data_IF_588955151070
#
_entry.id   IF_588955151070
#
_cell.length_a   1.000
_cell.length_b   1.000
_cell.length_c   1.000
_cell.angle_alpha   90.00
_cell.angle_beta   90.00
_cell.angle_gamma   90.00
#
_symmetry.space_group_name_H-M   'P 1'
#
loop_
_entity.id
_entity.type
_entity.pdbx_description
1 polymer ?
#
# COMPACT_ATOMS: atom_id res chain seq x y z
N UNK A 1 4.37 3.51 -8.87
CA UNK A 1 3.04 4.14 -9.16
C UNK A 1 2.55 2.90 -8.51
N UNK A 2 1.39 3.66 -7.23
CA UNK A 2 0.79 2.58 -6.87
C UNK A 2 -0.52 3.28 -5.99
N UNK A 3 -1.63 2.23 -5.46
CA UNK A 3 -2.64 2.96 -4.76
C UNK A 3 -2.27 2.84 -3.30
N UNK A 4 -2.69 3.55 -2.42
CA UNK A 4 -2.47 3.17 -1.05
C UNK A 4 -3.51 3.85 -0.22
N UNK A 5 -4.54 2.18 0.29
CA UNK A 5 -5.68 2.92 0.68
C UNK A 5 -5.82 2.51 2.35
N UNK A 6 -7.49 2.21 2.10
CA UNK A 6 -8.04 1.72 3.18
C UNK A 6 -8.77 0.32 2.54
N UNK A 7 -8.25 -0.78 3.61
CA UNK A 7 -9.71 -1.79 2.91
C UNK A 7 -11.08 -1.55 2.96
N UNK A 8 -11.77 -1.68 1.85
CA UNK A 8 -13.55 -1.14 2.40
C UNK A 8 -14.11 -1.90 3.39
N UNK A 9 -13.49 -3.61 3.90
CA UNK A 9 -14.32 -3.65 5.09
C UNK A 9 -13.61 -3.48 6.42
N UNK A 10 -12.60 -2.96 6.66
CA UNK A 10 -11.61 -2.84 7.55
C UNK A 10 -12.74 -2.22 9.11
N UNK A 11 -13.02 -2.97 9.57
CA UNK A 11 -13.42 -2.68 10.98
C UNK A 11 -12.93 -1.41 11.80
N UNK A 12 -11.52 -1.83 11.77
CA UNK A 12 -10.17 -0.67 12.36
C UNK A 12 -9.69 -0.03 11.01
N UNK A 13 -8.98 0.81 10.80
CA UNK A 13 -7.94 1.58 10.28
C UNK A 13 -6.80 2.23 10.75
N UNK A 14 -5.75 2.52 9.90
CA UNK A 14 -4.81 3.28 10.47
C UNK A 14 -5.41 4.88 10.62
N UNK A 15 -4.61 6.30 11.17
CA UNK A 15 -4.64 6.94 10.59
C UNK A 15 -4.05 7.26 10.20
N UNK A 16 -2.81 6.61 9.86
CA UNK A 16 -1.66 6.95 8.44
C UNK A 16 -1.54 5.91 8.35
N UNK A 17 -1.26 5.51 6.75
CA UNK A 17 -0.49 4.48 6.38
C UNK A 17 0.33 4.91 5.05
N UNK A 18 1.71 3.91 5.48
CA UNK A 18 2.63 4.86 4.28
C UNK A 18 3.22 3.41 4.09
N UNK A 19 3.92 3.36 2.80
CA UNK A 19 5.34 2.86 2.17
C UNK A 19 6.34 3.19 1.96
N UNK A 20 6.99 2.86 2.27
CA UNK A 20 8.75 3.59 1.83
C UNK A 20 9.20 2.58 1.26
N UNK A 21 10.00 3.51 0.34
CA UNK A 21 11.04 2.63 -0.95
C UNK A 21 12.16 3.68 -0.52
N UNK A 22 13.22 3.04 -0.86
CA UNK A 22 14.79 3.77 -0.57
C UNK A 22 15.63 3.39 -2.32
N UNK A 23 16.58 4.06 -2.19
CA UNK A 23 18.12 3.40 -2.74
C UNK A 23 18.90 2.19 -1.98
N UNK A 24 18.51 0.97 -2.70
CA UNK A 24 19.70 -0.12 -1.86
C UNK A 24 20.83 0.20 -1.30
N UNK A 25 20.88 -0.06 -0.77
CA UNK A 25 22.02 0.50 0.27
C UNK A 25 22.62 1.96 0.38
N UNK A 26 21.79 3.01 0.38
CA UNK A 26 21.43 4.60 0.67
C UNK A 26 20.95 4.83 2.04
N UNK A 27 20.76 6.16 2.14
CA UNK A 27 19.93 7.04 2.99
C UNK A 27 18.87 7.70 3.07
N UNK A 28 18.81 7.96 1.45
CA UNK A 28 17.12 8.86 0.97
C UNK A 28 16.48 7.78 1.11
N UNK A 29 15.13 8.14 0.72
CA UNK A 29 14.06 7.82 0.84
C UNK A 29 12.95 8.45 0.26
N UNK A 30 11.55 7.43 -0.42
CA UNK A 30 10.23 7.92 -1.20
C UNK A 30 9.23 7.25 -0.26
N UNK A 31 8.46 8.08 -0.28
CA UNK A 31 7.07 7.39 0.55
C UNK A 31 5.10 7.66 -0.20
N UNK A 32 4.59 6.47 -0.36
CA UNK A 32 3.38 6.66 -0.78
C UNK A 32 2.48 6.77 0.83
N UNK A 33 2.27 7.72 1.06
CA UNK A 33 1.82 8.42 2.49
C UNK A 33 -0.15 8.14 2.86
N UNK A 34 -0.82 7.74 3.13
CA UNK A 34 -2.20 8.29 2.95
C UNK A 34 -2.57 8.24 4.56
N UNK A 35 -3.19 9.58 4.72
CA UNK A 35 -3.80 10.03 6.29
C UNK A 35 -5.08 9.90 6.06
N UNK A 36 -5.82 8.83 6.85
CA UNK A 36 -7.27 9.12 7.20
C UNK A 36 -7.28 10.13 8.02
N UNK A 37 -7.76 10.88 7.74
CA UNK A 37 -8.35 12.09 8.32
C UNK A 37 -9.71 12.58 7.59
N UNK A 38 -10.91 12.38 8.88
CA UNK A 38 -12.30 12.28 7.99
C UNK A 38 -12.46 13.73 7.39
N UNK A 39 -12.19 14.71 7.70
CA UNK A 39 -12.10 15.88 7.31
C UNK A 39 -11.09 15.89 5.85
N UNK A 40 -10.42 15.17 5.66
CA UNK A 40 -9.29 15.45 4.32
C UNK A 40 -9.10 14.76 3.36
N UNK A 41 -10.30 14.46 2.92
CA UNK A 41 -10.55 13.34 2.01
C UNK A 41 -10.80 13.99 0.81
N UNK A 42 -9.59 14.20 0.07
CA UNK A 42 -9.42 14.97 -1.21
C UNK A 42 -10.26 14.16 -2.42
N UNK A 43 -10.37 15.05 -3.32
CA UNK A 43 -10.77 14.63 -4.43
C UNK A 43 -10.11 14.09 -5.65
N UNK A 44 -8.61 13.60 -4.86
CA UNK A 44 -7.60 12.81 -5.82
C UNK A 44 -7.68 11.43 -5.00
N UNK A 45 -8.25 11.69 -4.22
CA UNK A 45 -8.96 9.66 -3.41
C UNK A 45 -10.12 9.32 -4.52
N UNK A 46 -9.49 7.60 -4.94
CA UNK A 46 -10.30 6.47 -5.13
C UNK A 46 -11.61 6.32 -4.09
N UNK A 47 -12.22 6.67 -4.72
CA UNK A 47 -13.27 5.38 -3.42
C UNK A 47 -14.56 4.20 -4.37
N UNK A 48 -14.47 3.69 -3.52
CA UNK A 48 -15.09 2.10 -4.09
C UNK A 48 -16.04 1.99 -3.19
N UNK A 49 -16.75 2.85 -2.24
CA UNK A 49 -17.37 1.99 -1.34
C UNK A 49 -17.74 3.54 -0.26
N UNK A 50 -18.68 3.54 0.91
CA UNK A 50 -18.44 4.20 1.71
C UNK A 50 -17.80 4.36 2.91
N UNK A 51 -17.01 2.96 3.12
CA UNK A 51 -15.90 3.05 3.56
C UNK A 51 -14.71 2.75 3.03
N UNK A 52 -14.31 2.54 1.75
CA UNK A 52 -13.27 2.30 1.11
C UNK A 52 -12.38 3.91 0.39
N UNK A 53 -11.11 4.17 0.61
CA UNK A 53 -10.91 5.19 0.52
C UNK A 53 -9.28 5.21 -0.09
N UNK A 54 -8.56 5.01 -1.47
CA UNK A 54 -7.12 5.11 -1.30
C UNK A 54 -6.73 6.17 -2.04
N UNK A 55 -5.62 6.43 -2.10
CA UNK A 55 -5.04 7.75 -2.61
C UNK A 55 -3.94 7.21 -3.91
N UNK A 56 -4.00 7.36 -5.28
CA UNK A 56 -3.28 7.37 -6.12
C UNK A 56 -1.99 7.98 -5.83
N UNK A 57 -1.09 7.44 -5.77
CA UNK A 57 0.74 8.14 -5.98
C UNK A 57 1.53 8.07 -7.01
N UNK A 58 1.63 8.70 -7.89
CA UNK A 58 2.89 8.73 -8.60
C UNK A 58 4.14 9.02 -7.84
N UNK A 59 5.29 8.76 -7.82
CA UNK A 59 6.74 8.87 -7.40
C UNK A 59 7.74 9.46 -8.50
N UNK A 60 8.49 10.39 -8.89
CA UNK A 60 9.65 10.64 -9.99
C UNK A 60 10.68 10.01 -9.52
N UNK A 61 11.26 8.99 -9.56
CA UNK A 61 12.70 8.73 -9.11
C UNK A 61 13.61 8.57 -10.01
N UNK A 62 14.98 8.42 -9.56
CA UNK A 62 15.98 8.23 -10.54
C UNK A 62 16.19 7.04 -11.18
N UNK A 63 16.31 6.46 -12.07
CA UNK A 63 16.83 5.06 -12.61
C UNK A 63 17.83 4.56 -11.43
N UNK A 64 17.63 3.35 -11.07
CA UNK A 64 18.63 2.66 -10.04
C UNK A 64 18.26 1.09 -9.68
N UNK A 65 18.99 1.04 -8.35
CA UNK A 65 18.08 -0.21 -7.47
C UNK A 65 17.41 0.59 -6.49
N UNK A 66 16.24 -0.18 -5.85
CA UNK A 66 15.58 0.61 -5.12
C UNK A 66 15.42 -0.68 -4.19
N UNK A 67 14.31 -0.70 -2.65
CA UNK A 67 13.85 -1.15 -2.25
C UNK A 67 12.28 -0.93 -1.49
N UNK A 68 11.52 -1.78 -1.42
CA UNK A 68 10.75 -1.60 -0.40
C UNK A 68 11.03 -2.21 0.92
N UNK A 69 11.61 -1.13 1.89
CA UNK A 69 12.10 -2.07 3.07
C UNK A 69 11.22 -1.33 4.30
N UNK A 70 10.37 -0.54 4.37
CA UNK A 70 9.54 -0.36 5.60
C UNK A 70 7.99 0.03 5.00
N UNK A 71 7.31 -0.36 6.45
CA UNK A 71 6.10 0.05 6.10
C UNK A 71 5.47 1.06 7.76
N UNK A 72 4.45 1.54 7.43
CA UNK A 72 3.94 2.16 8.94
C UNK A 72 2.96 2.42 8.91
N UNK A 73 2.31 2.20 10.27
CA UNK A 73 0.57 2.35 10.19
C UNK A 73 0.91 3.41 11.80
N UNK A 74 0.39 4.45 11.39
CA UNK A 74 -0.19 4.96 13.16
C UNK A 74 -1.90 5.10 13.03
N UNK A 75 -1.62 4.69 14.67
CA UNK A 75 -3.40 4.97 15.43
C UNK A 75 -3.49 6.48 15.96
N UNK A 76 -2.69 7.09 15.84
CA UNK A 76 -2.69 7.93 16.79
C UNK A 76 -2.53 7.89 18.20
N UNK A 77 -3.05 7.02 19.07
CA UNK A 77 -2.73 6.28 20.41
C UNK A 77 -1.35 5.22 20.07
N UNK A 78 -1.10 4.57 19.66
CA UNK A 78 0.12 3.56 19.38
C UNK A 78 0.31 3.79 18.00
N UNK A 79 1.62 3.99 18.19
CA UNK A 79 2.95 4.16 16.80
C UNK A 79 3.09 2.19 16.28
N UNK A 80 2.77 1.41 15.17
CA UNK A 80 3.11 0.44 14.91
C UNK A 80 4.40 0.91 13.97
N UNK A 81 5.74 0.81 14.15
CA UNK A 81 6.48 0.51 13.03
C UNK A 81 6.55 -1.27 12.64
N UNK A 82 6.58 -1.11 11.60
CA UNK A 82 7.38 -2.34 11.00
C UNK A 82 8.87 -2.40 11.83
N UNK A 83 8.80 -3.25 12.58
CA UNK A 83 10.68 -3.67 13.22
C UNK A 83 10.59 -5.15 12.29
N UNK A 84 10.12 -5.59 11.48
CA UNK A 84 10.12 -6.76 10.76
C UNK A 84 11.17 -5.53 9.70
N UNK A 85 12.78 -6.43 9.55
CA UNK A 85 14.03 -6.06 8.62
C UNK A 85 13.47 -6.94 7.50
N UNK A 86 12.88 -6.02 6.32
CA UNK A 86 12.09 -7.21 5.42
C UNK A 86 13.09 -5.68 4.03
N UNK A 87 13.27 -6.47 2.97
CA UNK A 87 13.27 -5.50 1.53
C UNK A 87 13.21 -6.33 0.71
N UNK A 88 12.32 -5.74 -0.29
CA UNK A 88 11.46 -5.98 -1.85
C UNK A 88 12.58 -5.48 -2.85
N UNK A 89 13.10 -5.86 -3.31
CA UNK A 89 14.05 -5.75 -4.41
C UNK A 89 13.16 -5.22 -5.48
N UNK A 90 13.01 -3.53 -6.05
CA UNK A 90 12.80 -2.83 -7.34
C UNK A 90 14.44 -2.46 -8.26
N UNK A 91 13.92 -2.92 -9.86
CA UNK A 91 14.84 -2.15 -10.34
C UNK A 91 14.08 -1.05 -11.46
N UNK A 92 14.43 -0.11 -11.63
CA UNK A 92 13.92 1.17 -12.33
C UNK A 92 14.56 0.89 -13.41
N UNK A 93 14.34 1.82 -14.56
CA UNK A 93 14.86 2.47 -15.51
C UNK A 93 14.62 3.36 -15.88
N UNK A 94 15.33 4.17 -16.91
CA UNK A 94 15.15 5.23 -17.36
C UNK A 94 13.73 5.31 -18.41
N UNK A 95 12.68 6.59 -18.31
CA UNK A 95 12.12 6.70 -19.08
C UNK A 95 10.21 5.68 -18.62
N UNK A 96 10.89 4.69 -17.91
CA UNK A 96 9.48 3.75 -17.72
C UNK A 96 9.25 4.00 -16.46
N UNK A 97 7.44 3.72 -16.37
CA UNK A 97 6.46 3.95 -14.97
C UNK A 97 6.48 2.52 -14.89
N UNK A 98 6.74 2.29 -13.48
CA UNK A 98 6.23 1.36 -13.04
C UNK A 98 5.27 1.21 -12.18
N UNK A 99 4.36 0.12 -12.24
CA UNK A 99 3.52 0.06 -11.57
C UNK A 99 3.86 -0.98 -10.13
N UNK A 100 2.77 -0.81 -8.80
CA UNK A 100 3.41 -1.82 -7.60
C UNK A 100 2.06 -2.39 -6.98
N UNK A 101 0.93 -1.69 -7.52
CA UNK A 101 -0.04 -2.58 -6.92
C UNK A 101 -1.20 -1.26 -6.23
N UNK A 102 -2.17 -1.72 -5.80
CA UNK A 102 -2.98 -1.53 -4.53
C UNK A 102 -2.49 -2.26 -3.33
N UNK A 103 -2.14 -1.52 -1.96
CA UNK A 103 -2.32 -2.04 -1.21
C UNK A 103 -3.02 -1.40 0.14
N UNK A 104 -3.90 -1.93 -0.02
CA UNK A 104 -4.92 -1.84 1.42
C UNK A 104 -5.22 -2.06 2.78
N UNK A 105 -4.83 -1.30 3.74
CA UNK A 105 -4.59 -1.93 4.91
C UNK A 105 -5.89 -1.22 5.85
N UNK A 106 -5.98 -2.69 6.64
CA UNK A 106 -6.96 -3.03 7.72
C UNK A 106 -6.16 -3.54 9.47
N UNK A 107 -6.68 -3.33 10.26
CA UNK A 107 -5.63 -3.64 11.33
C UNK A 107 -7.20 -4.45 12.63
N UNK A 108 -6.33 -5.57 12.56
CA UNK A 108 -7.16 -6.78 13.26
C UNK A 108 -7.56 -6.81 14.72
N UNK A 109 -7.21 -5.75 15.33
CA UNK A 109 -7.75 -4.78 16.94
C UNK A 109 -7.79 -3.13 16.98
N UNK A 110 -8.98 -3.48 17.53
CA UNK A 110 -8.78 -1.81 18.15
C UNK A 110 -7.50 -1.54 19.11
N UNK A 111 -6.88 -1.94 19.36
CA UNK A 111 -5.47 -1.53 19.95
C UNK A 111 -4.53 -1.98 19.12
N UNK A 112 -4.70 -1.90 17.83
CA UNK A 112 -3.90 -2.38 16.88
C UNK A 112 -2.51 -2.95 16.64
N UNK A 113 -2.88 -4.41 17.61
CA UNK A 113 -1.67 -5.35 17.91
C UNK A 113 -1.22 -6.16 16.56
N UNK A 114 -2.08 -5.70 15.38
CA UNK A 114 -1.72 -6.07 13.88
C UNK A 114 -2.02 -5.70 13.08
N UNK A 115 -1.25 -4.70 12.33
CA UNK A 115 -2.12 -4.15 10.64
C UNK A 115 -1.69 -5.06 9.70
N UNK A 116 -2.10 -4.97 8.54
CA UNK A 116 -1.58 -5.55 7.44
C UNK A 116 -1.81 -4.99 6.47
N UNK A 117 -1.54 -4.78 4.82
CA UNK A 117 -1.97 -4.29 3.62
C UNK A 117 -2.08 -5.83 2.85
N UNK A 118 -3.42 -5.76 2.62
CA UNK A 118 -3.89 -6.32 1.74
C UNK A 118 -3.25 -5.97 -0.11
N UNK A 119 -2.57 -6.60 -0.41
CA UNK A 119 -2.16 -6.51 -2.04
C UNK A 119 -2.74 -6.88 -3.18
N UNK A 120 -3.45 -5.92 -3.93
CA UNK A 120 -3.59 -6.57 -5.02
C UNK A 120 -3.46 -5.83 -6.93
N UNK A 121 -3.53 -6.43 -7.72
CA UNK A 121 -3.74 -5.92 -8.87
C UNK A 121 -4.44 -5.61 -9.77
N UNK A 122 -4.66 -4.31 -9.94
CA UNK A 122 -5.88 -3.56 -10.94
C UNK A 122 -5.02 -2.55 -11.61
N UNK A 123 -4.24 -3.30 -12.14
CA UNK A 123 -3.01 -2.42 -13.54
C UNK A 123 -4.17 -1.63 -14.46
N UNK A 124 -5.35 -1.97 -15.05
CA UNK A 124 -6.13 -1.20 -16.45
C UNK A 124 -7.30 -0.48 -15.74
N UNK A 125 -8.02 -0.29 -14.24
CA UNK A 125 -8.26 0.59 -13.18
C UNK A 125 -7.39 1.85 -13.20
N UNK A 126 -6.17 1.40 -12.68
CA UNK A 126 -5.13 2.35 -12.40
C UNK A 126 -4.74 3.15 -13.21
N UNK A 127 -4.35 2.17 -14.22
CA UNK A 127 -3.64 2.90 -15.97
C UNK A 127 -4.40 4.12 -16.31
N UNK A 128 -6.04 3.79 -16.14
CA UNK A 128 -7.27 4.60 -16.47
C UNK A 128 -6.98 5.92 -15.82
N UNK A 129 -7.51 5.94 -14.55
CA UNK A 129 -6.45 6.72 -13.49
C UNK A 129 -5.68 7.52 -13.21
N UNK A 130 -4.25 7.15 -13.77
CA UNK A 130 -3.18 7.85 -14.06
C UNK A 130 -3.21 8.78 -15.25
N UNK A 131 -3.54 7.88 -16.39
CA UNK A 131 -3.32 8.49 -17.61
C UNK A 131 -4.32 9.61 -17.37
N UNK A 132 -5.75 10.17 -16.74
CA UNK A 132 -6.54 10.63 -16.57
C UNK A 132 -6.00 12.04 -15.97
N UNK A 133 -5.13 11.48 -14.48
CA UNK A 133 -4.42 12.58 -13.69
C UNK A 133 -3.07 13.41 -14.30
N UNK A 134 -2.44 12.24 -14.82
CA UNK A 134 -1.02 12.25 -14.68
C UNK A 134 -0.53 11.81 -16.53
N UNK A 135 -1.08 12.82 -17.52
CA UNK A 135 -1.10 12.48 -18.70
C UNK A 135 0.46 12.24 -19.57
N UNK A 136 1.22 13.19 -18.55
CA UNK A 136 3.23 12.74 -18.96
C UNK A 136 3.64 11.84 -18.14
N UNK A 137 3.14 10.96 -17.45
CA UNK A 137 3.30 9.42 -17.10
C UNK A 137 3.44 8.57 -18.39
N UNK A 138 4.62 7.54 -18.33
CA UNK A 138 4.40 6.75 -19.52
C UNK A 138 3.88 5.74 -19.53
N UNK A 139 3.27 4.55 -20.52
CA UNK A 139 2.82 3.30 -19.91
C UNK A 139 2.92 2.96 -18.74
N UNK A 140 2.27 2.09 -18.23
CA UNK A 140 3.01 1.47 -16.81
C UNK A 140 3.06 0.08 -16.79
N UNK A 141 4.03 -0.47 -16.56
CA UNK A 141 4.37 -1.65 -16.62
C UNK A 141 4.58 -2.44 -15.50
N UNK A 142 3.71 -3.17 -15.30
CA UNK A 142 3.67 -4.44 -14.40
C UNK A 142 4.80 -4.46 -13.25
N UNK A 143 5.14 -4.53 -11.94
CA UNK A 143 5.95 -4.94 -11.54
C UNK A 143 5.74 -5.96 -10.26
N UNK A 144 6.45 -7.32 -11.00
CA UNK A 144 5.95 -8.81 -10.09
C UNK A 144 6.46 -8.27 -9.24
N UNK A 145 5.96 -8.23 -7.36
CA UNK A 145 6.33 -8.10 -6.23
C UNK A 145 6.44 -9.33 -5.69
N UNK A 146 7.25 -10.84 -6.03
CA UNK A 146 7.43 -12.16 -6.26
C UNK A 146 7.96 -12.03 -4.57
N UNK A 147 7.48 -13.45 -3.64
CA UNK A 147 7.92 -13.23 -2.27
C UNK A 147 7.71 -12.44 -1.38
N UNK A 148 7.13 -11.01 -1.57
CA UNK A 148 6.12 -10.41 -0.65
C UNK A 148 6.01 -10.82 0.40
N UNK A 149 5.40 -12.03 0.70
CA UNK A 149 4.44 -12.75 1.61
C UNK A 149 5.36 -13.62 2.35
N UNK A 150 7.02 -13.79 1.59
CA UNK A 150 7.96 -14.71 2.25
C UNK A 150 9.04 -13.64 3.13
N UNK A 151 9.13 -12.56 2.36
CA UNK A 151 9.85 -11.36 3.00
C UNK A 151 9.11 -10.67 4.33
N UNK A 152 7.49 -10.47 4.25
CA UNK A 152 7.15 -9.64 5.68
C UNK A 152 5.79 -10.20 5.51
N UNK A 153 5.52 -10.47 7.02
CA UNK A 153 4.10 -11.13 7.15
C UNK A 153 2.87 -9.95 7.45
N UNK A 154 3.09 -8.71 6.96
CA UNK A 154 2.28 -7.55 6.81
C UNK A 154 1.96 -7.42 5.85
N UNK A 155 2.32 -7.50 4.74
CA UNK A 155 1.60 -7.62 3.15
C UNK A 155 1.35 -8.90 2.81
N UNK A 156 -0.08 -8.70 2.27
CA UNK A 156 -0.20 -10.51 2.12
C UNK A 156 -1.25 -9.88 0.45
N UNK A 157 -1.20 -10.90 -0.58
CA UNK A 157 -1.63 -10.87 -1.42
C UNK A 157 -3.38 -10.93 -1.27
N UNK A 158 -4.21 -10.00 -2.23
CA UNK A 158 -5.43 -10.30 -1.60
C UNK A 158 -6.48 -11.11 -2.26
N UNK A 159 -5.58 -11.96 -3.13
CA UNK A 159 -6.58 -13.38 -3.56
C UNK A 159 -5.40 -14.33 -2.95
N UNK A 160 -4.77 -14.73 -2.16
CA UNK A 160 -3.98 -15.36 -1.93
C UNK A 160 -4.77 -16.66 -1.05
N UNK A 161 -3.67 -17.51 -0.47
CA UNK A 161 -4.56 -18.67 0.24
C UNK A 161 -4.85 -18.23 1.96
N UNK A 162 -3.91 -16.88 1.82
CA UNK A 162 -4.18 -16.61 3.54
C UNK A 162 -5.10 -15.50 3.82
N UNK A 163 -5.55 -14.67 2.42
CA UNK A 163 -6.22 -13.81 2.57
C UNK A 163 -7.64 -13.66 2.75
N UNK A 164 -8.37 -15.33 2.88
CA UNK A 164 -9.63 -15.60 3.51
C UNK A 164 -9.97 -15.51 4.87
N UNK A 165 -8.99 -15.95 5.94
CA UNK A 165 -9.30 -15.70 7.13
C UNK A 165 -8.64 -14.08 7.59
N UNK A 166 -7.85 -13.78 7.15
CA UNK A 166 -7.40 -12.09 7.65
C UNK A 166 -8.65 -10.86 6.96
N UNK A 167 -9.17 -11.92 5.82
CA UNK A 167 -9.99 -10.79 5.46
C UNK A 167 -10.99 -11.04 5.94
N UNK A 168 -11.68 -12.27 7.00
CA UNK A 168 -12.96 -12.37 7.92
C UNK A 168 -12.55 -11.55 9.18
N UNK A 169 -11.16 -11.68 9.90
CA UNK A 169 -10.75 -11.23 10.64
C UNK A 169 -10.80 -10.01 11.30
N UNK A 170 -10.65 -8.68 9.69
CA UNK A 170 -10.54 -7.95 9.55
C UNK A 170 -11.72 -6.82 9.45
N UNK A 171 -12.92 -7.79 8.87
CA UNK A 171 -14.17 -7.55 8.87
C UNK A 171 -14.77 -7.91 10.37
N UNK A 172 -14.20 -8.22 11.44
CA UNK A 172 -15.02 -8.53 12.53
C UNK A 172 -15.87 -10.05 12.58
N UNK A 173 -15.73 -10.62 11.29
CA UNK A 173 -16.59 -11.81 11.58
C UNK A 173 -16.16 -12.71 12.19
N UNK A 174 -14.34 -12.98 12.80
CA UNK A 174 -14.10 -14.26 13.43
C UNK A 174 -14.07 -13.27 15.12
N UNK A 175 -14.40 -12.25 15.51
CA UNK A 175 -14.73 -11.39 16.69
C UNK A 175 -15.85 -12.05 17.35
N UNK A 176 -16.04 -13.47 17.63
CA UNK A 176 -16.98 -13.47 18.53
C UNK A 176 -16.55 -14.75 19.42
#
# INVERSE_FOLDING_TARGET
MGVVGIWPKAVHTANEQMLLIRPRGGDGFASARLYNQIYGRTPRDVRETWHGIGSLFVMPLKPGRYEIYNLHFDRGNATAWSREDFSIPLELEAGKAYYLGDFRAGCLSASGAKCVFLHSDHLERDAALVRAKYPQVPNLQRVDLEKMEEVTSLIVREQGPKSSMLKAMLSGICNA
#
